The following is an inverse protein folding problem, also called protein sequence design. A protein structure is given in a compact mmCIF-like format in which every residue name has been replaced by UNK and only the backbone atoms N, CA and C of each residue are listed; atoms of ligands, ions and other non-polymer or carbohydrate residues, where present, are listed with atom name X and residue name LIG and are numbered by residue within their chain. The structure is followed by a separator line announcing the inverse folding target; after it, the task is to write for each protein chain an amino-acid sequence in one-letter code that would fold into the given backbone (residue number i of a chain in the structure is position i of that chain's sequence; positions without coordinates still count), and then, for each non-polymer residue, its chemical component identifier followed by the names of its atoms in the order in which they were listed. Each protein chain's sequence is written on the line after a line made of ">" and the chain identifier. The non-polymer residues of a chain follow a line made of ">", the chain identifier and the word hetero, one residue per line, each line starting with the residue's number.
data_IF_160398178174
#
_entry.id   IF_160398178174
#
_cell.length_a   1.000
_cell.length_b   1.000
_cell.length_c   1.000
_cell.angle_alpha   90.00
_cell.angle_beta   90.00
_cell.angle_gamma   90.00
#
_symmetry.space_group_name_H-M   'P 1'
#
loop_
_entity.id
_entity.type
_entity.pdbx_description
1 polymer ?
#
# COMPACT_ATOMS: atom_id res chain seq x y z
N UNK A 1 32.96 -8.77 6.78
CA UNK A 1 31.50 -8.07 7.32
C UNK A 1 32.08 -8.52 9.41
N UNK A 2 31.59 -7.63 9.33
CA UNK A 2 32.33 -7.50 10.77
C UNK A 2 30.70 -8.09 12.01
N UNK A 3 30.75 -9.22 12.10
CA UNK A 3 29.68 -9.62 12.82
C UNK A 3 29.81 -8.74 14.26
N UNK A 4 28.83 -8.05 14.75
CA UNK A 4 29.17 -7.27 16.41
C UNK A 4 28.39 -7.98 16.94
N UNK A 5 29.33 -8.14 18.13
CA UNK A 5 28.62 -9.09 19.36
C UNK A 5 28.01 -8.13 19.98
N UNK A 6 27.09 -8.84 20.69
CA UNK A 6 25.78 -7.93 21.32
C UNK A 6 26.25 -8.20 22.71
N UNK A 7 27.02 -7.30 23.63
CA UNK A 7 27.30 -7.21 24.74
C UNK A 7 26.43 -6.29 25.39
N UNK A 8 26.44 -6.71 26.84
CA UNK A 8 25.68 -5.79 27.91
C UNK A 8 26.56 -4.46 27.91
N UNK A 9 25.69 -3.52 28.17
CA UNK A 9 25.68 -1.73 28.52
C UNK A 9 26.46 -1.78 29.68
N UNK A 10 25.91 -2.71 30.87
CA UNK A 10 26.90 -2.22 32.25
C UNK A 10 27.87 -3.46 32.62
N UNK A 11 27.65 -4.44 32.37
CA UNK A 11 28.57 -5.09 32.34
C UNK A 11 29.33 -5.35 31.39
N UNK A 12 29.69 -5.47 30.26
CA UNK A 12 30.23 -5.54 29.00
C UNK A 12 30.45 -7.45 28.31
N UNK A 13 29.88 -8.12 29.01
CA UNK A 13 29.74 -9.56 29.10
C UNK A 13 28.43 -9.40 27.74
N UNK A 14 28.99 -10.56 26.52
CA UNK A 14 28.10 -11.21 26.02
C UNK A 14 26.81 -12.02 26.66
N UNK A 15 26.26 -12.25 26.15
CA UNK A 15 24.53 -13.20 26.26
C UNK A 15 25.33 -14.71 26.90
N UNK A 16 26.18 -15.42 25.98
CA UNK A 16 26.73 -16.59 26.20
C UNK A 16 27.91 -16.76 27.71
N UNK A 17 28.51 -15.46 27.95
CA UNK A 17 29.63 -15.40 28.65
C UNK A 17 28.69 -15.71 30.53
N UNK A 18 27.29 -15.14 30.35
CA UNK A 18 26.47 -15.21 31.23
C UNK A 18 25.83 -16.46 31.39
N UNK A 19 25.98 -16.96 30.67
CA UNK A 19 24.87 -18.22 30.28
C UNK A 19 23.30 -18.44 30.04
N UNK A 20 23.24 -17.08 29.15
CA UNK A 20 21.99 -16.65 28.89
C UNK A 20 21.17 -16.71 27.43
N UNK A 21 20.34 -16.55 27.15
CA UNK A 21 20.20 -17.73 25.80
C UNK A 21 20.33 -16.06 24.77
N UNK A 22 19.88 -14.95 25.62
CA UNK A 22 19.25 -13.32 25.15
C UNK A 22 19.59 -12.58 25.73
N UNK A 23 20.57 -11.10 25.63
CA UNK A 23 20.51 -10.12 26.33
C UNK A 23 19.27 -9.35 26.29
N UNK A 24 18.69 -8.54 27.52
CA UNK A 24 17.78 -8.09 27.35
C UNK A 24 17.60 -6.46 27.09
N UNK A 25 16.63 -6.56 26.06
CA UNK A 25 16.20 -4.88 25.60
C UNK A 25 15.70 -3.84 26.77
N UNK A 26 16.56 -2.63 26.72
CA UNK A 26 16.22 -1.49 27.63
C UNK A 26 14.08 -1.44 26.91
N UNK A 27 13.02 -1.70 28.33
CA UNK A 27 11.92 -1.23 27.93
C UNK A 27 11.29 -0.14 27.31
N UNK A 28 12.60 0.88 27.57
CA UNK A 28 11.84 2.37 27.16
C UNK A 28 12.57 2.64 25.34
N UNK A 29 13.56 2.13 25.46
CA UNK A 29 14.25 3.27 24.29
C UNK A 29 14.89 1.63 23.58
N UNK A 30 14.64 0.28 23.81
CA UNK A 30 14.76 -0.71 23.10
C UNK A 30 16.34 -0.48 22.53
N UNK A 31 17.41 0.35 22.50
CA UNK A 31 18.22 0.41 22.17
C UNK A 31 19.83 -0.24 22.90
N UNK A 32 19.37 -0.13 24.47
CA UNK A 32 20.35 -0.46 25.31
C UNK A 32 19.97 -2.27 25.77
N UNK A 33 21.03 -2.86 25.54
CA UNK A 33 21.15 -4.33 26.02
C UNK A 33 21.93 -4.79 27.40
N UNK A 34 20.84 -5.64 27.97
CA UNK A 34 21.46 -5.65 29.31
C UNK A 34 21.70 -7.38 29.63
N UNK A 35 22.01 -7.68 30.69
CA UNK A 35 21.69 -9.53 30.99
C UNK A 35 20.57 -9.43 32.08
N UNK A 36 20.24 -8.33 32.31
CA UNK A 36 19.23 -8.76 32.71
C UNK A 36 18.63 -7.06 33.52
N UNK A 37 17.50 -7.46 34.58
CA UNK A 37 17.02 -6.02 35.47
C UNK A 37 17.70 -5.40 36.46
N UNK A 38 19.03 -6.36 36.78
CA UNK A 38 20.08 -5.61 37.95
C UNK A 38 21.11 -4.55 37.13
N UNK A 39 21.74 -5.39 36.01
CA UNK A 39 22.73 -4.61 35.40
C UNK A 39 21.95 -3.60 34.26
N UNK A 40 20.66 -3.65 33.83
CA UNK A 40 19.94 -2.22 33.84
C UNK A 40 19.61 -1.38 34.95
N UNK A 41 19.40 -1.32 36.36
CA UNK A 41 19.69 -0.71 37.57
C UNK A 41 21.04 0.34 37.92
N UNK A 42 21.92 -0.94 37.44
CA UNK A 42 23.20 -0.23 37.45
C UNK A 42 23.56 0.30 36.72
N UNK A 43 23.13 0.46 35.28
CA UNK A 43 23.51 1.34 34.16
C UNK A 43 22.29 2.44 34.33
N UNK A 44 21.43 2.75 35.02
CA UNK A 44 20.40 3.24 34.79
C UNK A 44 20.71 4.62 35.06
N UNK A 45 21.78 5.67 35.91
CA UNK A 45 22.32 6.87 36.24
C UNK A 45 22.96 7.18 35.00
N UNK A 46 23.66 7.08 34.36
CA UNK A 46 24.22 7.20 33.25
C UNK A 46 23.26 6.88 32.22
N UNK A 47 22.62 5.37 31.79
CA UNK A 47 21.60 5.05 30.77
C UNK A 47 20.42 6.44 30.63
N UNK A 48 20.20 6.51 32.06
CA UNK A 48 18.78 7.55 31.88
C UNK A 48 18.87 8.87 30.93
N UNK A 49 20.53 9.39 30.53
CA UNK A 49 20.54 10.44 30.17
C UNK A 49 20.64 10.71 28.60
N UNK A 50 20.40 9.18 28.19
CA UNK A 50 20.50 8.47 26.84
C UNK A 50 19.32 7.95 26.41
N UNK A 51 18.23 7.42 27.68
CA UNK A 51 17.36 6.88 27.48
C UNK A 51 16.04 6.94 27.11
N UNK A 52 16.26 7.61 25.38
CA UNK A 52 14.83 8.15 24.96
C UNK A 52 14.30 7.10 24.31
N UNK A 53 12.86 7.25 24.54
CA UNK A 53 12.04 6.17 23.42
C UNK A 53 12.73 6.15 22.13
N UNK A 54 12.57 5.16 21.66
CA UNK A 54 12.53 5.14 20.40
C UNK A 54 11.28 6.36 19.67
N UNK A 55 12.29 7.45 18.64
CA UNK A 55 11.01 7.78 18.30
C UNK A 55 10.79 6.56 16.90
N UNK A 56 9.51 6.30 16.90
CA UNK A 56 9.28 5.62 15.70
C UNK A 56 9.40 6.83 14.68
N UNK A 57 10.61 6.26 13.85
CA UNK A 57 10.51 7.41 12.73
C UNK A 57 9.45 7.31 12.10
N UNK A 58 8.20 8.00 12.28
CA UNK A 58 7.10 8.29 11.30
C UNK A 58 8.12 8.36 10.43
N UNK A 59 8.41 7.52 9.29
CA UNK A 59 8.55 7.99 7.82
C UNK A 59 7.21 9.02 7.44
N UNK A 60 7.94 10.49 7.26
CA UNK A 60 6.37 10.82 6.39
C UNK A 60 5.97 10.78 5.31
N UNK A 61 7.26 9.59 4.97
CA UNK A 61 6.13 9.14 3.35
C UNK A 61 5.59 7.94 3.63
N UNK A 62 5.37 7.09 4.71
CA UNK A 62 4.85 5.53 5.29
C UNK A 62 3.15 5.88 5.43
N UNK A 63 2.99 5.14 4.10
CA UNK A 63 1.66 5.16 3.80
C UNK A 63 0.56 4.78 5.07
N UNK A 64 -0.42 5.90 4.78
CA UNK A 64 -1.57 5.94 5.98
C UNK A 64 -2.53 4.55 6.00
N UNK A 65 -2.99 4.15 7.01
CA UNK A 65 -4.15 3.57 7.24
C UNK A 65 -5.61 3.82 6.22
N UNK A 66 -6.06 3.04 5.53
CA UNK A 66 -6.86 3.83 4.20
C UNK A 66 -8.01 3.11 5.06
N UNK A 67 -9.16 4.09 5.28
CA UNK A 67 -10.84 4.33 5.22
C UNK A 67 -10.64 2.82 4.65
N UNK A 68 -12.00 2.90 5.51
CA UNK A 68 -12.67 0.96 4.86
C UNK A 68 -11.85 -0.10 4.52
N UNK A 69 -10.54 0.27 4.47
CA UNK A 69 -9.70 -1.17 4.28
C UNK A 69 -9.45 -2.07 5.40
N UNK A 70 -9.45 -3.46 5.85
CA UNK A 70 -9.12 -3.67 7.03
C UNK A 70 -8.03 -3.86 7.41
N UNK A 71 -6.71 -4.56 6.53
CA UNK A 71 -5.42 -4.45 6.85
C UNK A 71 -4.45 -3.60 6.16
N UNK A 72 -4.11 -2.85 6.89
CA UNK A 72 -2.72 -1.74 6.37
C UNK A 72 -1.79 -2.71 6.09
N UNK A 73 -1.59 -1.90 4.98
CA UNK A 73 -0.15 -2.46 4.06
C UNK A 73 0.63 -1.62 3.81
N UNK A 74 2.21 -2.01 4.36
CA UNK A 74 3.03 -0.97 3.95
C UNK A 74 3.94 -0.75 2.60
N UNK A 75 3.86 0.48 2.26
CA UNK A 75 4.90 0.42 0.92
C UNK A 75 3.76 0.14 -0.03
N UNK A 76 2.62 0.69 -0.19
CA UNK A 76 1.83 0.20 -1.72
C UNK A 76 2.56 0.54 -3.15
N UNK A 77 3.38 1.58 -2.99
CA UNK A 77 3.87 1.73 -5.04
C UNK A 77 4.89 0.36 -4.93
N UNK A 78 5.74 0.39 -4.05
CA UNK A 78 6.64 -0.69 -3.74
C UNK A 78 6.03 -1.78 -3.98
N UNK A 79 5.09 -2.58 -3.82
CA UNK A 79 3.78 -3.61 -3.58
C UNK A 79 3.52 -3.61 -4.94
N UNK A 80 3.14 -2.32 -6.03
CA UNK A 80 2.50 -2.54 -7.66
C UNK A 80 3.10 -2.69 -8.09
N UNK A 81 4.90 -1.95 -7.63
CA UNK A 81 5.83 -2.09 -8.59
C UNK A 81 6.22 -3.66 -8.89
N UNK A 82 6.18 -4.46 -7.65
CA UNK A 82 6.55 -6.13 -7.61
C UNK A 82 5.11 -6.51 -8.16
N UNK A 83 4.22 -5.99 -8.34
CA UNK A 83 2.76 -6.83 -8.52
C UNK A 83 2.12 -7.52 -7.35
N UNK A 84 2.66 -7.24 -5.96
CA UNK A 84 2.04 -7.98 -4.49
C UNK A 84 0.87 -6.98 -3.99
N UNK A 85 0.42 -6.05 -4.41
CA UNK A 85 -0.13 -5.41 -3.91
C UNK A 85 -1.39 -5.31 -3.68
N UNK A 86 -2.19 -6.47 -4.11
CA UNK A 86 -3.46 -7.27 -3.58
C UNK A 86 -3.18 -8.46 -2.53
N UNK A 87 -1.71 -8.81 -2.36
CA UNK A 87 -1.27 -9.96 -1.65
C UNK A 87 -1.06 -9.44 -0.22
N UNK A 88 -1.52 -10.41 0.81
CA UNK A 88 -1.78 -9.98 2.64
C UNK A 88 -3.19 -8.93 2.53
N UNK A 89 -3.81 -9.39 2.05
CA UNK A 89 -5.09 -8.28 2.10
C UNK A 89 -6.47 -9.87 2.52
N UNK A 90 -7.28 -9.37 3.26
CA UNK A 90 -8.76 -10.26 2.89
C UNK A 90 -9.64 -9.96 1.81
N UNK A 91 -10.13 -10.98 1.19
CA UNK A 91 -10.82 -10.91 0.42
C UNK A 91 -12.11 -9.66 0.03
N UNK A 92 -12.55 -9.21 1.23
CA UNK A 92 -12.79 -7.90 1.33
C UNK A 92 -12.69 -6.79 0.43
N UNK A 93 -11.34 -6.35 1.29
CA UNK A 93 -10.40 -5.23 0.32
C UNK A 93 -9.71 -6.02 -1.21
N UNK A 94 -9.44 -6.80 -1.05
CA UNK A 94 -8.66 -7.43 -2.63
C UNK A 94 -10.66 -7.23 -3.09
N UNK A 95 -11.86 -7.47 -3.11
CA UNK A 95 -12.66 -6.99 -4.59
C UNK A 95 -12.31 -5.62 -4.42
N UNK A 96 -12.96 -4.69 -3.03
CA UNK A 96 -13.12 -3.09 -2.74
C UNK A 96 -11.64 -2.46 -4.24
N UNK A 97 -10.53 -3.08 -3.82
CA UNK A 97 -9.85 -2.48 -4.54
C UNK A 97 -9.24 -2.46 -5.64
N UNK A 98 -10.31 -3.76 -6.61
CA UNK A 98 -10.20 -4.21 -7.93
C UNK A 98 -11.47 -3.37 -8.39
N UNK A 99 -12.88 -3.40 -7.69
CA UNK A 99 -13.64 -2.87 -8.55
C UNK A 99 -13.18 -1.39 -8.74
N UNK A 100 -12.54 -0.22 -7.66
CA UNK A 100 -12.49 0.70 -7.19
C UNK A 100 -11.44 1.03 -8.66
N UNK A 101 -10.67 0.34 -8.73
CA UNK A 101 -9.35 0.71 -9.61
C UNK A 101 -10.19 0.15 -11.15
N UNK A 102 -11.34 -0.29 -11.64
CA UNK A 102 -11.94 -0.64 -12.37
C UNK A 102 -12.67 0.60 -12.79
N UNK A 103 -13.07 1.49 -11.72
CA UNK A 103 -14.22 2.37 -11.55
C UNK A 103 -13.68 3.58 -12.48
N UNK A 104 -12.34 3.72 -11.44
CA UNK A 104 -11.39 5.23 -11.46
C UNK A 104 -11.43 5.03 -12.78
N UNK A 105 -10.68 4.24 -13.69
CA UNK A 105 -10.41 3.81 -15.18
C UNK A 105 -11.57 4.32 -16.29
N UNK A 106 -12.69 3.27 -16.00
CA UNK A 106 -14.00 3.89 -16.76
C UNK A 106 -14.16 4.91 -16.80
N UNK A 107 -14.08 5.84 -15.62
CA UNK A 107 -14.08 7.48 -15.64
C UNK A 107 -13.25 8.17 -16.51
N UNK A 108 -11.95 7.92 -15.74
CA UNK A 108 -10.69 8.21 -16.68
C UNK A 108 -10.83 8.07 -18.25
N UNK A 109 -11.21 7.05 -18.77
CA UNK A 109 -11.14 6.94 -19.94
C UNK A 109 -12.50 7.39 -20.65
N UNK A 110 -14.13 7.69 -20.12
CA UNK A 110 -14.95 8.47 -20.31
C UNK A 110 -14.57 10.02 -20.37
N UNK A 111 -13.62 10.41 -19.37
CA UNK A 111 -13.59 12.38 -19.00
C UNK A 111 -12.63 12.68 -20.07
N UNK A 112 -11.53 11.56 -20.52
CA UNK A 112 -9.91 12.22 -20.96
C UNK A 112 -9.77 11.77 -22.41
N UNK A 113 -10.36 10.28 -22.48
CA UNK A 113 -9.97 9.97 -23.74
C UNK A 113 -10.86 9.65 -24.81
N UNK A 114 -12.57 10.31 -24.19
CA UNK A 114 -13.34 9.79 -25.00
C UNK A 114 -14.18 8.36 -25.36
N UNK A 115 -13.26 7.71 -24.25
CA UNK A 115 -13.49 6.21 -24.78
C UNK A 115 -14.48 5.94 -24.15
N UNK A 116 -15.44 5.19 -24.75
CA UNK A 116 -16.24 3.89 -23.82
C UNK A 116 -15.84 2.82 -23.87
N UNK A 117 -16.49 1.79 -23.16
CA UNK A 117 -16.53 0.65 -23.43
C UNK A 117 -17.95 0.02 -23.01
N UNK A 118 -18.00 -0.42 -24.18
CA UNK A 118 -19.84 -1.05 -24.41
C UNK A 118 -20.11 -2.27 -24.04
N UNK A 119 -21.10 -3.02 -23.11
CA UNK A 119 -21.97 -2.10 -22.65
C UNK A 119 -21.08 -1.67 -21.10
N UNK A 120 -22.10 -0.72 -21.08
CA UNK A 120 -20.86 0.12 -19.80
C UNK A 120 -22.37 1.42 -18.67
N UNK A 121 -22.20 1.94 -17.85
CA UNK A 121 -22.64 3.24 -17.24
C UNK A 121 -22.77 4.38 -18.01
N UNK A 122 -21.34 3.96 -18.85
CA UNK A 122 -20.99 5.37 -19.31
C UNK A 122 -21.56 5.20 -20.55
N UNK A 123 -22.12 4.32 -21.32
CA UNK A 123 -23.16 4.28 -22.71
C UNK A 123 -24.37 3.66 -22.45
N UNK A 124 -24.71 4.50 -21.26
CA UNK A 124 -26.28 3.81 -21.22
C UNK A 124 -26.97 2.63 -20.79
N UNK A 125 -26.09 1.27 -20.33
CA UNK A 125 -26.54 0.84 -19.21
C UNK A 125 -26.09 0.89 -18.18
N UNK A 126 -27.34 -0.32 -17.82
CA UNK A 126 -27.57 -0.31 -16.13
C UNK A 126 -26.70 -0.87 -15.28
N UNK A 127 -25.30 -1.42 -15.99
CA UNK A 127 -24.35 -1.62 -15.30
C UNK A 127 -23.07 -2.07 -16.06
N UNK A 128 -21.77 -1.71 -15.74
CA UNK A 128 -20.90 -2.56 -16.14
C UNK A 128 -20.36 -3.82 -15.67
N UNK A 129 -21.27 -4.82 -15.78
CA UNK A 129 -20.68 -5.99 -15.06
C UNK A 129 -19.84 -6.74 -16.67
N UNK A 130 -20.44 -6.41 -17.19
CA UNK A 130 -19.69 -7.65 -18.12
C UNK A 130 -18.21 -6.67 -19.07
N UNK A 131 -18.21 -5.68 -19.01
CA UNK A 131 -16.50 -4.73 -19.21
C UNK A 131 -15.74 -5.36 -17.56
N UNK A 132 -16.44 -5.41 -16.40
CA UNK A 132 -15.83 -5.87 -15.03
C UNK A 132 -15.50 -7.15 -15.40
N UNK A 133 -16.20 -8.12 -15.69
CA UNK A 133 -15.64 -9.26 -15.67
C UNK A 133 -14.93 -10.01 -16.70
N UNK A 134 -14.64 -8.83 -17.70
CA UNK A 134 -13.69 -8.60 -19.03
C UNK A 134 -11.94 -8.25 -18.16
N UNK A 135 -12.37 -7.22 -17.26
CA UNK A 135 -10.95 -7.02 -16.30
C UNK A 135 -10.61 -7.54 -15.43
N UNK A 136 -11.62 -8.25 -14.74
CA UNK A 136 -11.01 -9.60 -13.92
C UNK A 136 -10.72 -10.82 -14.66
N UNK A 137 -10.89 -11.27 -15.77
CA UNK A 137 -10.47 -12.33 -16.53
C UNK A 137 -8.61 -11.69 -16.74
N UNK A 138 -8.92 -10.55 -17.50
CA UNK A 138 -7.10 -10.23 -17.45
C UNK A 138 -6.67 -9.85 -16.28
N UNK A 139 -6.93 -9.53 -15.06
CA UNK A 139 -6.45 -10.32 -13.73
C UNK A 139 -6.05 -11.13 -13.71
N UNK A 140 -6.58 -12.30 -13.47
CA UNK A 140 -6.61 -13.60 -13.38
C UNK A 140 -5.25 -14.20 -14.15
N UNK A 141 -5.28 -13.40 -15.66
CA UNK A 141 -4.40 -13.80 -16.46
C UNK A 141 -2.83 -13.13 -16.14
N UNK A 142 -3.12 -11.75 -15.47
CA UNK A 142 -1.93 -11.28 -15.17
C UNK A 142 -0.97 -12.29 -13.39
N UNK A 143 0.48 -13.19 -14.03
CA UNK A 143 1.05 -14.00 -13.39
C UNK A 143 1.59 -13.04 -11.95
N UNK A 144 1.01 -13.21 -10.82
CA UNK A 144 1.46 -13.04 -9.81
C UNK A 144 0.57 -11.89 -8.90
N UNK A 145 -0.44 -11.13 -10.23
CA UNK A 145 -1.08 -9.92 -9.25
C UNK A 145 -1.87 -10.42 -7.99
N UNK A 146 -2.31 -11.62 -8.47
CA UNK A 146 -3.56 -11.55 -7.44
C UNK A 146 -2.98 -12.59 -6.48
N UNK A 147 -3.68 -12.68 -5.12
CA UNK A 147 -3.57 -13.65 -4.10
C UNK A 147 -3.60 -14.92 -4.40
N UNK A 148 -2.78 -15.82 -3.63
CA UNK A 148 -2.76 -17.01 -3.86
C UNK A 148 -4.14 -18.20 -3.74
N UNK A 149 -5.16 -17.37 -2.89
CA UNK A 149 -6.52 -17.34 -2.60
C UNK A 149 -7.62 -17.36 -3.98
N UNK A 150 -6.90 -16.90 -4.76
CA UNK A 150 -7.55 -16.26 -5.71
C UNK A 150 -7.92 -17.52 -6.93
N UNK A 151 -9.26 -17.51 -7.19
CA UNK A 151 -9.93 -18.87 -8.19
C UNK A 151 -10.47 -18.34 -9.04
N UNK A 152 -10.77 -18.94 -10.41
CA UNK A 152 -11.95 -18.51 -11.55
C UNK A 152 -13.39 -17.55 -10.29
N UNK A 153 -13.91 -19.11 -9.47
CA UNK A 153 -15.46 -18.59 -8.85
C UNK A 153 -15.30 -17.17 -8.20
N UNK A 154 -14.29 -17.03 -7.69
CA UNK A 154 -13.97 -15.62 -7.49
C UNK A 154 -14.53 -14.54 -8.18
N UNK A 155 -14.39 -14.92 -9.86
CA UNK A 155 -14.53 -13.89 -10.54
C UNK A 155 -16.21 -13.44 -10.61
N UNK A 156 -17.35 -14.37 -10.30
CA UNK A 156 -18.80 -14.19 -10.29
C UNK A 156 -18.88 -13.64 -8.48
N UNK A 157 -18.23 -13.88 -7.56
CA UNK A 157 -18.15 -13.15 -6.53
C UNK A 157 -18.05 -11.88 -5.91
N UNK A 158 -17.04 -11.53 -6.81
CA UNK A 158 -16.39 -10.13 -7.22
C UNK A 158 -17.47 -9.16 -8.09
N UNK A 159 -17.99 -9.62 -8.81
CA UNK A 159 -19.17 -9.42 -9.52
C UNK A 159 -20.30 -8.77 -8.76
N UNK A 160 -20.88 -9.91 -7.73
CA UNK A 160 -22.22 -10.35 -6.69
C UNK A 160 -21.65 -8.59 -5.91
N UNK A 161 -20.21 -8.76 -5.14
CA UNK A 161 -19.93 -8.00 -4.22
C UNK A 161 -19.97 -6.39 -4.96
N UNK A 162 -20.11 -6.26 -6.29
CA UNK A 162 -19.74 -5.47 -6.86
C UNK A 162 -20.91 -4.55 -7.45
N UNK A 163 -22.31 -5.70 -7.11
CA UNK A 163 -23.82 -4.92 -6.93
C UNK A 163 -24.36 -4.75 -5.45
N UNK A 164 -23.41 -4.80 -4.89
CA UNK A 164 -23.79 -5.07 -2.98
C UNK A 164 -24.80 -3.61 -3.13
N UNK A 165 -24.82 -2.37 -3.84
CA UNK A 165 -25.36 -1.40 -3.34
C UNK A 165 -24.71 -0.55 -2.48
N UNK A 166 -23.13 -0.86 -2.08
CA UNK A 166 -22.44 -0.11 -1.38
C UNK A 166 -21.44 0.73 -2.01
N UNK A 167 -20.88 0.75 -1.62
CA UNK A 167 -19.44 2.12 -1.70
C UNK A 167 -18.65 1.68 -3.53
N UNK A 168 -18.08 0.81 -2.82
CA UNK A 168 -17.28 -0.09 -4.19
C UNK A 168 -18.48 -0.97 -5.22
N UNK A 169 -19.18 0.14 -6.16
CA UNK A 169 -20.86 -0.29 -6.57
C UNK A 169 -20.28 0.04 -8.19
N UNK A 170 -20.36 -1.24 -9.29
CA UNK A 170 -20.28 -0.62 -10.29
C UNK A 170 -20.86 -0.41 -11.19
N UNK A 171 -22.36 -0.11 -10.59
CA UNK A 171 -23.60 0.48 -11.61
C UNK A 171 -23.27 1.98 -11.11
N UNK A 172 -22.16 2.93 -9.79
CA UNK A 172 -21.88 4.05 -10.05
C UNK A 172 -21.01 4.92 -10.40
N UNK A 173 -21.03 5.49 -11.09
CA UNK A 173 -19.87 5.96 -11.54
C UNK A 173 -18.80 6.79 -10.08
N UNK A 174 -17.64 7.26 -10.21
CA UNK A 174 -16.69 7.71 -9.52
C UNK A 174 -16.18 8.89 -9.74
N UNK A 175 -15.53 9.88 -8.92
CA UNK A 175 -14.76 10.84 -9.46
C UNK A 175 -13.13 10.87 -8.37
N UNK A 176 -12.33 11.52 -8.87
CA UNK A 176 -10.99 11.23 -8.16
C UNK A 176 -10.97 12.05 -6.72
N UNK A 177 -12.33 13.19 -6.37
CA UNK A 177 -12.43 13.60 -5.33
C UNK A 177 -13.05 12.58 -4.24
N UNK A 178 -14.02 12.26 -4.52
CA UNK A 178 -14.92 10.50 -4.04
C UNK A 178 -14.21 9.76 -3.33
N UNK A 179 -12.88 8.93 -3.90
CA UNK A 179 -12.48 8.29 -3.83
C UNK A 179 -11.18 8.72 -2.77
N UNK A 180 -10.69 10.09 -2.71
CA UNK A 180 -9.79 10.86 -1.31
C UNK A 180 -10.75 10.69 -0.26
N UNK A 181 -12.44 10.92 -0.77
CA UNK A 181 -13.00 11.21 0.64
C UNK A 181 -12.90 9.96 1.27
N UNK A 182 -13.51 8.69 0.19
CA UNK A 182 -13.57 7.54 1.13
C UNK A 182 -12.83 6.69 1.53
N UNK A 183 -11.61 7.07 1.10
CA UNK A 183 -10.36 5.82 1.16
C UNK A 183 -9.27 7.03 2.49
N UNK A 184 -9.28 8.28 2.49
CA UNK A 184 -8.50 9.26 3.64
C UNK A 184 -7.35 9.30 3.06
N UNK A 185 -7.29 9.38 1.66
CA UNK A 185 -5.53 9.53 1.40
C UNK A 185 -5.03 10.12 -0.39
N UNK A 186 -5.02 10.68 -0.23
CA UNK A 186 -4.53 11.78 -1.16
C UNK A 186 -4.27 11.35 -2.75
N UNK A 187 -3.27 9.76 -2.49
CA UNK A 187 -2.57 8.79 -3.29
C UNK A 187 -3.12 7.98 -3.73
N UNK A 188 -4.77 7.88 -3.05
CA UNK A 188 -5.30 6.72 -3.28
C UNK A 188 -6.14 6.68 -4.76
N UNK A 189 -6.15 7.44 -5.77
CA UNK A 189 -6.60 7.69 -7.21
C UNK A 189 -5.76 7.01 -7.67
N UNK A 190 -4.04 7.29 -7.44
CA UNK A 190 -3.06 6.84 -7.81
C UNK A 190 -2.38 5.63 -8.24
N UNK A 191 -3.06 4.87 -6.67
CA UNK A 191 -2.41 3.60 -6.43
C UNK A 191 -3.58 2.75 -7.04
N UNK A 192 -4.47 2.93 -7.07
CA UNK A 192 -5.88 2.32 -7.92
C UNK A 192 -5.72 2.43 -9.43
N UNK A 193 -5.42 3.41 -10.49
CA UNK A 193 -5.09 3.87 -11.61
C UNK A 193 -3.62 2.63 -11.94
N UNK A 194 -2.67 2.86 -11.30
CA UNK A 194 -1.73 1.96 -10.90
C UNK A 194 -2.03 0.38 -11.21
N UNK A 195 -2.58 0.36 -10.28
CA UNK A 195 -3.52 -1.21 -10.11
C UNK A 195 -3.86 -1.53 -11.50
N UNK A 196 -4.94 -0.80 -11.84
CA UNK A 196 -5.86 -0.71 -13.39
C UNK A 196 -4.67 -0.71 -14.62
N UNK A 197 -3.89 -0.22 -14.47
CA UNK A 197 -2.45 -0.41 -15.72
C UNK A 197 -2.06 -1.93 -15.47
N UNK A 198 -1.61 -2.53 -14.37
CA UNK A 198 -0.99 -3.39 -14.06
C UNK A 198 -1.84 -4.53 -14.67
N UNK A 199 -3.07 -4.38 -14.64
CA UNK A 199 -4.07 -5.27 -15.22
C UNK A 199 -4.67 -5.35 -16.65
N UNK A 200 -5.05 -3.86 -17.04
CA UNK A 200 -4.86 -3.61 -18.40
C UNK A 200 -3.46 -3.45 -19.39
N UNK A 201 -2.46 -3.51 -18.26
CA UNK A 201 -1.27 -3.48 -19.97
C UNK A 201 -0.81 -1.95 -19.92
N UNK A 202 -1.67 -1.18 -19.66
CA UNK A 202 -1.10 0.06 -20.47
C UNK A 202 -2.16 1.26 -19.23
N UNK A 203 -1.19 2.32 -19.28
CA UNK A 203 -1.95 3.65 -18.95
C UNK A 203 -3.27 4.21 -19.46
N UNK A 204 -3.72 5.33 -18.47
CA UNK A 204 -4.61 5.80 -19.11
C UNK A 204 -3.96 6.87 -19.62
N UNK A 205 -4.46 7.39 -20.83
CA UNK A 205 -3.98 8.64 -21.75
C UNK A 205 -2.96 7.88 -22.73
N UNK A 206 -2.33 6.84 -22.91
CA UNK A 206 -1.06 6.40 -23.17
C UNK A 206 0.41 6.50 -22.38
N UNK A 207 -0.13 7.12 -21.23
CA UNK A 207 1.06 7.30 -20.25
C UNK A 207 1.55 5.72 -19.83
N UNK A 208 3.12 5.88 -19.53
CA UNK A 208 3.15 4.73 -18.53
C UNK A 208 3.59 5.21 -17.54
N UNK A 209 2.80 4.49 -16.45
CA UNK A 209 2.88 4.78 -15.18
C UNK A 209 3.96 4.29 -14.41
N UNK A 210 5.42 3.70 -15.30
CA UNK A 210 6.59 3.01 -14.56
C UNK A 210 7.18 4.47 -14.13
N UNK A 211 7.38 5.64 -14.74
CA UNK A 211 8.11 6.85 -14.01
C UNK A 211 8.07 6.71 -12.68
N UNK A 212 6.86 6.91 -12.58
CA UNK A 212 5.39 7.63 -11.73
C UNK A 212 6.35 6.56 -10.57
N UNK A 213 5.25 4.86 -10.49
CA UNK A 213 5.92 3.48 -10.12
C UNK A 213 7.54 3.74 -9.29
N UNK A 214 8.29 4.24 -9.91
CA UNK A 214 9.78 3.97 -9.81
C UNK A 214 9.68 5.50 -8.57
N UNK A 215 9.16 6.61 -8.65
CA UNK A 215 9.20 7.50 -8.41
C UNK A 215 8.94 7.88 -6.80
N UNK A 216 7.82 7.30 -6.81
CA UNK A 216 6.76 6.78 -5.30
C UNK A 216 7.66 5.79 -4.78
N UNK A 217 7.87 4.77 -4.86
CA UNK A 217 8.88 3.63 -4.51
C UNK A 217 9.87 4.49 -3.75
N UNK A 218 10.49 5.24 -4.27
CA UNK A 218 11.66 6.01 -4.11
C UNK A 218 11.65 6.29 -3.05
N UNK A 219 10.10 7.31 -2.97
CA UNK A 219 9.77 7.99 -2.03
C UNK A 219 9.31 7.00 -0.68
N UNK A 220 8.92 5.63 -0.99
CA UNK A 220 8.41 5.27 0.28
C UNK A 220 9.83 4.36 0.94
N UNK A 221 10.75 4.24 0.15
CA UNK A 221 12.19 3.67 0.88
C UNK A 221 12.91 4.65 1.45
N UNK A 222 12.49 6.00 1.80
CA UNK A 222 13.30 7.25 2.36
C UNK A 222 14.04 7.81 1.36
N UNK A 223 14.00 7.55 -0.13
CA UNK A 223 14.53 8.11 -0.43
C UNK A 223 13.85 9.37 -0.98
N UNK A 224 14.96 10.92 -1.03
CA UNK A 224 14.10 11.93 -1.27
C UNK A 224 14.49 12.33 -2.72
N UNK A 225 13.95 12.40 -3.71
CA UNK A 225 13.74 12.98 -5.29
C UNK A 225 14.27 14.21 -5.23
N UNK A 226 15.73 14.31 -6.07
CA UNK A 226 16.76 15.42 -5.81
C UNK A 226 16.07 16.72 -6.01
N UNK A 227 16.06 17.44 -5.26
CA UNK A 227 15.45 19.17 -5.24
C UNK A 227 14.56 19.33 -5.52
N UNK A 228 13.53 18.44 -5.76
CA UNK A 228 11.92 19.35 -5.86
C UNK A 228 11.27 19.52 -4.73
N UNK A 229 10.93 20.30 -3.97
CA UNK A 229 9.94 20.28 -2.85
C UNK A 229 8.94 19.57 -3.68
N UNK A 230 8.14 18.35 -3.13
CA UNK A 230 6.69 18.28 -3.45
C UNK A 230 5.51 19.13 -3.43
N UNK A 231 5.96 19.58 -4.85
CA UNK A 231 4.49 20.46 -4.85
C UNK A 231 3.65 19.26 -5.49
N UNK A 232 2.18 19.09 -4.67
CA UNK A 232 1.06 18.30 -4.85
C UNK A 232 1.50 17.83 -6.80
N UNK A 233 1.84 16.99 -6.61
CA UNK A 233 1.55 16.34 -8.62
C UNK A 233 0.48 16.35 -8.79
N UNK A 234 -0.71 17.19 -9.05
CA UNK A 234 -1.50 17.05 -9.33
C UNK A 234 -1.56 17.26 -10.98
N UNK A 235 -1.56 15.54 -11.58
CA UNK A 235 -1.50 15.30 -12.07
C UNK A 235 -2.70 14.94 -13.08
N UNK A 236 -3.98 16.02 -12.28
CA UNK A 236 -4.70 16.71 -13.48
C UNK A 236 -4.37 17.68 -14.36
N UNK A 237 -4.60 17.93 -15.21
CA UNK A 237 -4.35 19.13 -16.34
C UNK A 237 -5.07 20.32 -15.51
N UNK A 238 -4.34 21.20 -15.45
CA UNK A 238 -4.73 22.52 -15.43
C UNK A 238 -6.44 22.62 -16.35
N UNK A 239 -7.02 23.79 -16.48
CA UNK A 239 -8.52 23.23 -17.37
C UNK A 239 -7.89 24.22 -18.15
#
# INVERSE_FOLDING_TARGET
>A
MANETKTCAHCKNTADARGLPCLQACARCKTALYCGRDCQKADYKSHKKVCSKPVEHSNPYAAPRLHDLEQHVSDPFTRLDKGTYLHDRPESDTFKLLIDSFRIRQADDFDYENKTTSPSIYTGAATSTEPFRRYLNRATACKGLLPPWWTPEKIEECVIFGESGAWSDIRKKVTKHEVIQHYGYDKMPLQLRLLAEAIYGVGTMGHNGSDVRKMMTQIESGGLPNGQTMRTIDISPKR
#
